data_IF_009725994689
#
_entry.id   IF_009725994689
#
_cell.length_a   1.000
_cell.length_b   1.000
_cell.length_c   1.000
_cell.angle_alpha   90.00
_cell.angle_beta   90.00
_cell.angle_gamma   90.00
#
_symmetry.space_group_name_H-M   'P 1'
#
loop_
_entity.id
_entity.type
_entity.pdbx_description
1 polymer ?
#
# COMPACT_ATOMS: atom_id res chain seq x y z
N UNK A 1 47.58 18.24 -14.35
CA UNK A 1 47.24 16.73 -13.80
C UNK A 1 46.62 17.03 -12.68
N UNK A 2 45.61 18.35 -12.95
CA UNK A 2 43.95 18.51 -12.17
C UNK A 2 42.79 18.30 -12.69
N UNK A 3 42.97 17.61 -14.18
CA UNK A 3 41.79 17.42 -14.83
C UNK A 3 40.47 16.85 -14.91
N UNK A 4 41.68 15.38 -14.26
CA UNK A 4 41.76 13.90 -14.50
C UNK A 4 40.60 13.69 -12.85
N UNK A 5 40.79 14.88 -11.74
CA UNK A 5 40.13 14.16 -10.69
C UNK A 5 38.90 14.57 -10.45
N UNK A 6 37.73 15.35 -11.08
CA UNK A 6 36.83 15.90 -11.22
C UNK A 6 36.06 14.97 -12.29
N UNK A 7 36.48 13.67 -13.21
CA UNK A 7 35.78 13.27 -13.30
C UNK A 7 35.50 11.29 -13.14
N UNK A 8 36.08 11.05 -11.93
CA UNK A 8 35.76 10.09 -11.16
C UNK A 8 34.55 10.68 -10.09
N UNK A 9 34.56 11.88 -9.46
CA UNK A 9 33.42 11.93 -8.91
C UNK A 9 32.12 12.12 -8.98
N UNK A 10 31.60 12.19 -10.49
CA UNK A 10 31.04 12.41 -11.54
C UNK A 10 29.77 10.96 -11.23
N UNK A 11 30.71 10.11 -11.62
CA UNK A 11 30.13 8.92 -11.60
C UNK A 11 29.74 8.09 -10.35
N UNK A 12 30.15 8.54 -9.46
CA UNK A 12 29.76 7.89 -7.93
C UNK A 12 28.10 8.67 -7.80
N UNK A 13 27.39 9.56 -8.09
CA UNK A 13 26.60 10.38 -8.25
C UNK A 13 25.18 9.53 -8.96
N UNK A 14 25.74 8.76 -9.86
CA UNK A 14 24.79 8.00 -10.30
C UNK A 14 24.02 6.60 -9.80
N UNK A 15 24.80 6.22 -8.90
CA UNK A 15 24.94 5.00 -8.31
C UNK A 15 24.02 5.17 -6.90
N UNK A 16 23.34 6.34 -6.38
CA UNK A 16 22.12 6.24 -5.03
C UNK A 16 21.01 6.64 -5.85
N UNK A 17 20.40 6.15 -4.90
CA UNK A 17 19.87 4.13 -5.51
C UNK A 17 18.11 4.08 -5.86
N UNK A 18 18.30 3.27 -6.99
CA UNK A 18 16.49 2.61 -7.42
C UNK A 18 16.39 1.78 -5.98
N UNK A 19 16.21 2.51 -4.37
CA UNK A 19 15.74 1.87 -3.73
C UNK A 19 14.32 2.75 -2.79
N UNK A 20 14.04 3.61 -3.68
CA UNK A 20 12.42 4.09 -3.10
C UNK A 20 11.59 3.67 -4.00
N UNK A 21 11.31 2.64 -4.64
CA UNK A 21 10.23 1.61 -5.28
C UNK A 21 9.29 1.49 -4.36
N UNK A 22 8.47 2.23 -3.81
CA UNK A 22 7.63 2.16 -2.74
C UNK A 22 6.43 0.67 -3.38
N UNK A 23 7.22 -0.32 -3.22
CA UNK A 23 6.74 -1.54 -3.36
C UNK A 23 5.04 -2.09 -2.60
N UNK A 24 4.36 -2.04 -2.68
CA UNK A 24 3.15 -2.59 -2.29
C UNK A 24 3.42 -3.95 -2.05
N UNK A 25 3.64 -4.36 -0.46
CA UNK A 25 3.62 -5.63 -0.24
C UNK A 25 2.41 -6.10 0.74
N UNK A 26 2.25 -7.20 0.69
CA UNK A 26 1.34 -7.71 1.75
C UNK A 26 1.97 -8.21 3.41
N UNK A 27 1.64 -7.10 4.08
CA UNK A 27 2.30 -7.68 5.64
C UNK A 27 0.96 -7.96 6.76
N UNK A 28 1.67 -9.12 7.37
CA UNK A 28 0.55 -9.67 8.58
C UNK A 28 1.04 -9.03 9.35
N UNK A 29 0.20 -9.03 10.57
CA UNK A 29 0.56 -8.70 12.02
C UNK A 29 -0.29 -9.49 12.70
N UNK A 30 -0.51 -10.28 13.45
CA UNK A 30 -1.23 -11.36 14.51
C UNK A 30 -0.69 -11.31 15.83
N UNK A 31 -1.64 -11.07 16.51
CA UNK A 31 -1.38 -11.16 18.32
C UNK A 31 -2.44 -11.85 18.72
N UNK A 32 -2.69 -11.92 20.26
CA UNK A 32 -3.57 -12.75 20.87
C UNK A 32 -4.99 -12.91 21.14
N UNK A 33 -4.78 -11.17 20.47
CA UNK A 33 -6.36 -10.51 20.53
C UNK A 33 -7.25 -11.02 18.82
N UNK A 34 -6.23 -10.95 17.68
CA UNK A 34 -6.64 -11.30 16.53
C UNK A 34 -5.88 -11.21 15.34
N UNK A 35 -5.77 -11.07 14.33
CA UNK A 35 -4.99 -10.78 13.36
C UNK A 35 -5.66 -9.51 12.14
N UNK A 36 -4.16 -9.00 11.58
CA UNK A 36 -4.50 -8.37 10.39
C UNK A 36 -3.49 -8.39 8.80
N UNK A 37 -3.95 -8.27 8.08
CA UNK A 37 -3.90 -8.50 6.77
C UNK A 37 -3.85 -7.02 6.38
N UNK A 38 -2.59 -6.50 5.86
CA UNK A 38 -2.33 -5.17 5.04
C UNK A 38 -1.74 -5.21 3.98
N UNK A 39 -2.22 -4.25 2.34
CA UNK A 39 -1.63 -4.51 1.34
C UNK A 39 -1.31 -2.71 1.31
N UNK A 40 -0.19 -2.53 1.23
CA UNK A 40 0.64 -0.83 1.65
C UNK A 40 1.97 -0.93 1.39
N UNK A 41 2.46 0.17 1.29
CA UNK A 41 4.20 0.46 1.74
C UNK A 41 4.48 -0.12 3.13
N UNK A 42 5.50 -0.76 3.31
CA UNK A 42 5.99 -0.80 4.41
C UNK A 42 6.44 0.11 5.16
N UNK A 43 6.60 0.03 6.51
CA UNK A 43 6.97 1.67 7.58
C UNK A 43 6.90 2.97 7.02
N UNK A 44 5.08 2.85 5.92
CA UNK A 44 4.66 3.98 6.03
C UNK A 44 3.04 3.70 6.16
N UNK A 45 2.58 5.03 6.26
CA UNK A 45 0.91 5.06 6.42
C UNK A 45 0.30 5.05 5.15
N UNK A 46 0.67 4.26 3.92
CA UNK A 46 0.43 4.23 3.02
C UNK A 46 -0.71 2.81 2.99
N UNK A 47 -1.38 2.87 3.20
CA UNK A 47 -2.42 1.89 2.99
C UNK A 47 -3.02 1.56 2.58
N UNK A 48 -3.42 0.82 1.54
CA UNK A 48 -4.26 0.86 0.02
C UNK A 48 -5.69 -0.35 0.79
N UNK A 49 -5.35 -0.93 1.24
CA UNK A 49 -6.75 -1.94 2.04
C UNK A 49 -6.16 -2.86 3.35
N UNK A 50 -6.76 -3.15 4.21
CA UNK A 50 -6.65 -4.03 5.43
C UNK A 50 -8.06 -5.01 5.68
N UNK A 51 -7.48 -5.81 6.47
CA UNK A 51 -8.20 -6.92 6.62
C UNK A 51 -8.06 -7.24 8.46
N UNK A 52 -9.07 -7.04 9.15
CA UNK A 52 -8.96 -7.17 10.59
C UNK A 52 -10.03 -8.10 11.18
N UNK A 53 -9.44 -9.11 11.76
CA UNK A 53 -10.22 -10.10 12.69
C UNK A 53 -9.84 -10.01 14.06
N UNK A 54 -11.04 -10.22 15.01
CA UNK A 54 -11.00 -10.45 16.45
C UNK A 54 -11.08 -12.02 16.74
N UNK A 55 -10.45 -12.51 17.79
CA UNK A 55 -10.81 -13.82 18.28
C UNK A 55 -11.61 -13.56 19.07
N UNK A 56 -12.83 -14.86 18.57
CA UNK A 56 -14.17 -15.01 18.67
C UNK A 56 -15.14 -13.91 18.76
N UNK A 57 -14.67 -13.00 17.87
CA UNK A 57 -15.61 -11.94 16.41
C UNK A 57 -15.77 -12.92 15.22
N UNK A 58 -17.21 -13.47 15.02
CA UNK A 58 -16.89 -14.05 13.35
C UNK A 58 -16.86 -12.98 12.42
N UNK A 59 -16.88 -11.80 12.93
CA UNK A 59 -16.48 -10.86 11.85
C UNK A 59 -15.31 -10.20 11.19
N UNK A 60 -15.31 -9.93 9.97
CA UNK A 60 -14.00 -9.05 9.32
C UNK A 60 -14.11 -8.01 8.86
N UNK A 61 -13.60 -7.11 9.56
CA UNK A 61 -13.59 -5.48 9.38
C UNK A 61 -12.93 -5.14 8.12
N UNK A 62 -13.28 -5.08 6.53
CA UNK A 62 -12.49 -4.94 5.63
C UNK A 62 -12.35 -3.19 5.88
N UNK A 63 -10.86 -2.62 5.79
CA UNK A 63 -10.96 -0.73 5.33
C UNK A 63 -10.10 -0.73 4.14
N UNK A 64 -10.56 0.47 3.32
CA UNK A 64 -10.68 0.70 1.87
C UNK A 64 -9.70 1.69 1.90
N UNK A 65 -8.56 2.25 1.38
CA UNK A 65 -8.81 3.94 1.01
C UNK A 65 -8.70 3.93 -0.18
N UNK A 66 -9.95 4.09 -1.02
CA UNK A 66 -10.24 4.54 -2.04
C UNK A 66 -9.90 5.31 -2.49
N UNK A 67 -9.06 5.34 -4.06
CA UNK A 67 -8.48 6.80 -4.67
C UNK A 67 -7.44 7.03 -5.06
N UNK A 68 -6.77 5.67 -5.19
CA UNK A 68 -5.04 6.33 -5.00
C UNK A 68 -4.49 5.96 -6.34
N UNK A 69 -5.49 5.48 -7.76
CA UNK A 69 -4.81 4.81 -8.55
C UNK A 69 -5.39 5.96 -9.98
N UNK A 70 -5.15 6.56 -10.40
CA UNK A 70 -5.90 7.17 -11.53
C UNK A 70 -6.97 7.87 -11.80
N UNK A 71 -7.88 7.91 -10.39
CA UNK A 71 -9.03 8.63 -10.18
C UNK A 71 -8.56 9.70 -9.99
N UNK A 72 -9.33 11.44 -10.28
CA UNK A 72 -9.16 12.54 -9.86
C UNK A 72 -9.71 12.74 -8.72
N UNK A 73 -9.12 13.68 -7.73
CA UNK A 73 -9.96 14.14 -6.84
C UNK A 73 -11.95 14.55 -7.33
N UNK A 74 -12.75 14.11 -6.42
CA UNK A 74 -14.18 13.93 -6.30
C UNK A 74 -14.61 12.57 -7.28
N UNK A 75 -13.78 11.78 -7.94
CA UNK A 75 -14.39 11.17 -9.39
C UNK A 75 -15.11 10.15 -8.29
N UNK A 76 -16.35 9.63 -9.08
CA UNK A 76 -17.36 8.44 -8.74
C UNK A 76 -15.61 7.11 -8.48
N UNK A 77 -15.79 6.87 -7.19
CA UNK A 77 -15.27 5.58 -6.92
C UNK A 77 -16.08 4.70 -6.69
N UNK A 78 -15.85 3.33 -6.83
CA UNK A 78 -16.46 1.87 -6.50
C UNK A 78 -15.72 0.85 -5.73
N UNK A 79 -15.88 0.45 -4.53
CA UNK A 79 -15.25 -0.95 -4.14
C UNK A 79 -16.45 -1.83 -4.11
N UNK A 80 -16.10 -3.14 -4.82
CA UNK A 80 -16.75 -4.21 -4.73
C UNK A 80 -16.02 -5.49 -3.98
N UNK A 81 -16.83 -5.94 -3.23
CA UNK A 81 -15.97 -6.85 -2.10
C UNK A 81 -17.32 -8.17 -2.63
N UNK A 82 -16.35 -9.31 -2.88
CA UNK A 82 -17.02 -10.61 -3.25
C UNK A 82 -16.13 -11.68 -2.09
N UNK A 83 -17.11 -12.45 -1.22
CA UNK A 83 -16.65 -13.44 -0.71
C UNK A 83 -17.62 -14.19 -0.69
N UNK A 84 -16.93 -15.10 -1.80
CA UNK A 84 -17.74 -16.36 -2.00
C UNK A 84 -19.14 -16.56 -2.97
N UNK A 85 -20.46 -16.40 -2.53
CA UNK A 85 -21.33 -16.20 -3.39
C UNK A 85 -21.89 -14.94 -3.54
N UNK A 86 -21.25 -13.98 -2.23
CA UNK A 86 -21.77 -13.00 -1.74
C UNK A 86 -20.99 -11.45 -2.51
N UNK A 87 -21.75 -10.85 -3.19
CA UNK A 87 -21.18 -9.63 -3.58
C UNK A 87 -22.01 -8.39 -3.44
N UNK A 88 -20.86 -7.44 -2.55
CA UNK A 88 -21.55 -6.34 -2.43
C UNK A 88 -20.98 -5.29 -2.87
N UNK A 89 -21.20 -3.97 -3.03
CA UNK A 89 -21.00 -3.06 -4.10
C UNK A 89 -20.85 -1.71 -2.83
N UNK A 90 -19.76 -1.06 -3.18
CA UNK A 90 -19.87 0.40 -1.81
C UNK A 90 -19.69 1.30 -3.14
N UNK A 91 -20.38 2.61 -3.22
CA UNK A 91 -20.38 3.64 -4.09
C UNK A 91 -19.44 4.81 -3.29
N UNK A 92 -18.53 5.59 -3.30
CA UNK A 92 -17.81 6.72 -3.09
C UNK A 92 -17.32 7.55 -3.54
N UNK A 93 -16.39 8.57 -3.35
CA UNK A 93 -15.57 9.06 -3.92
C UNK A 93 -14.27 9.54 -3.76
N UNK A 94 -13.47 9.32 -5.09
CA UNK A 94 -11.68 9.63 -4.40
C UNK A 94 -11.15 10.79 -4.08
#
# INVERSE_FOLDING_TARGET
>A
MFRTLFAAGLLAATCLPAAAQEKLVWATTASDDGATLIFGVPETDNAMISFTCNKGNPLVLVSSMIGSKGLKVDDAAKVILIAGKVKKEFAGKA
#
